data_IF_472828023314
#
_entry.id   IF_472828023314
#
_cell.length_a   1.000
_cell.length_b   1.000
_cell.length_c   1.000
_cell.angle_alpha   90.00
_cell.angle_beta   90.00
_cell.angle_gamma   90.00
#
_symmetry.space_group_name_H-M   'P 1'
#
loop_
_entity.id
_entity.type
_entity.pdbx_description
1 polymer ?
#
# COMPACT_ATOMS: atom_id res chain seq x y z
N UNK A 1 -7.61 1.18 33.30
CA UNK A 1 -7.61 0.10 32.17
C UNK A 1 -5.98 0.51 31.13
N UNK A 2 -5.19 -0.78 31.99
CA UNK A 2 -3.88 -0.02 31.17
C UNK A 2 -3.06 -0.52 32.09
N UNK A 3 -3.44 -2.27 32.47
CA UNK A 3 -1.85 -2.69 33.11
C UNK A 3 -1.98 -4.60 32.63
N UNK A 4 -2.76 -4.59 31.58
CA UNK A 4 -2.57 -6.68 31.55
C UNK A 4 -2.31 -7.08 29.78
N UNK A 5 -1.65 -5.79 29.17
CA UNK A 5 -1.45 -5.52 27.89
C UNK A 5 0.27 -6.01 27.39
N UNK A 6 1.02 -5.88 29.00
CA UNK A 6 2.79 -5.84 28.73
C UNK A 6 3.40 -7.72 28.85
N UNK A 7 2.54 -8.79 29.57
CA UNK A 7 2.40 -10.12 29.69
C UNK A 7 2.57 -10.69 28.34
N UNK A 8 1.85 -10.73 27.77
CA UNK A 8 1.77 -11.63 26.55
C UNK A 8 2.76 -11.30 25.47
N UNK A 9 3.38 -10.22 25.13
CA UNK A 9 4.44 -10.26 24.36
C UNK A 9 5.92 -10.96 24.64
N UNK A 10 5.82 -11.13 25.56
CA UNK A 10 7.29 -11.31 25.60
C UNK A 10 7.29 -13.31 25.65
N UNK A 11 6.16 -13.85 24.96
CA UNK A 11 5.95 -15.62 24.67
C UNK A 11 6.30 -15.80 23.28
N UNK A 12 5.98 -14.79 22.59
CA UNK A 12 5.98 -15.41 20.89
C UNK A 12 7.24 -14.49 20.06
N UNK A 13 8.15 -14.79 20.17
CA UNK A 13 9.01 -14.53 19.39
C UNK A 13 9.00 -15.16 17.74
N UNK A 14 8.20 -15.52 17.70
CA UNK A 14 7.81 -16.23 15.98
C UNK A 14 6.76 -15.43 15.51
N UNK A 15 6.00 -14.76 15.69
CA UNK A 15 4.60 -13.86 15.05
C UNK A 15 5.58 -12.79 14.31
N UNK A 16 7.21 -13.00 13.76
CA UNK A 16 7.27 -12.06 12.66
C UNK A 16 6.46 -12.39 11.44
N UNK A 17 5.93 -10.98 11.25
CA UNK A 17 4.33 -11.18 10.25
C UNK A 17 4.85 -11.61 8.66
N UNK A 18 6.13 -12.47 8.10
CA UNK A 18 6.29 -13.65 7.47
C UNK A 18 7.25 -14.54 7.74
N UNK A 19 6.96 -15.28 7.51
CA UNK A 19 7.80 -16.91 7.51
C UNK A 19 8.43 -17.12 6.31
N UNK A 20 9.15 -16.04 5.01
CA UNK A 20 9.28 -16.43 4.05
C UNK A 20 10.05 -17.93 3.82
N UNK A 21 10.65 -18.48 4.78
CA UNK A 21 10.81 -19.73 4.06
C UNK A 21 9.53 -20.89 3.76
N UNK A 22 8.46 -20.36 3.97
CA UNK A 22 7.45 -21.11 3.63
C UNK A 22 6.93 -20.36 1.98
N UNK A 23 7.05 -18.82 1.35
CA UNK A 23 6.88 -18.84 0.45
C UNK A 23 7.50 -19.51 -1.21
N UNK A 24 7.96 -20.73 -0.96
CA UNK A 24 8.93 -21.46 -1.76
C UNK A 24 8.58 -22.88 -1.26
N UNK A 25 7.26 -23.34 -1.84
CA UNK A 25 6.62 -24.41 -1.37
C UNK A 25 6.00 -25.12 -2.37
N UNK A 26 5.89 -26.53 -3.09
CA UNK A 26 6.23 -27.40 -4.31
C UNK A 26 4.72 -27.62 -4.67
N UNK A 27 3.66 -26.27 -4.57
CA UNK A 27 2.55 -26.86 -5.06
C UNK A 27 1.47 -26.42 -5.73
N UNK A 28 0.52 -26.85 -6.24
CA UNK A 28 -0.45 -26.57 -7.48
C UNK A 28 -1.76 -26.48 -6.90
N UNK A 29 -2.41 -25.59 -5.68
CA UNK A 29 -3.33 -25.57 -4.79
C UNK A 29 -4.56 -24.74 -5.14
N UNK A 30 -4.31 -23.92 -6.58
CA UNK A 30 -5.15 -23.08 -6.84
C UNK A 30 -5.63 -23.32 -8.53
N UNK A 31 -5.34 -24.68 -8.73
CA UNK A 31 -6.34 -24.65 -10.02
C UNK A 31 -8.02 -24.89 -9.76
N UNK A 32 -8.62 -24.06 -10.21
CA UNK A 32 -10.11 -23.67 -10.40
C UNK A 32 -10.97 -25.28 -9.82
N UNK A 33 -11.41 -24.69 -8.52
CA UNK A 33 -12.99 -25.92 -7.93
C UNK A 33 -13.43 -25.59 -9.26
N UNK A 34 -14.17 -26.42 -9.85
CA UNK A 34 -15.34 -27.02 -11.00
C UNK A 34 -16.17 -25.95 -10.58
N UNK A 35 -16.45 -25.59 -9.05
CA UNK A 35 -17.62 -24.75 -8.72
C UNK A 35 -16.99 -23.42 -8.44
N UNK A 36 -16.17 -23.18 -9.11
CA UNK A 36 -16.20 -21.61 -8.59
C UNK A 36 -16.25 -20.66 -9.97
N UNK A 37 -17.70 -20.61 -10.58
CA UNK A 37 -18.40 -19.67 -11.49
C UNK A 37 -18.10 -18.58 -11.82
N UNK A 38 -17.41 -17.94 -10.38
CA UNK A 38 -17.62 -16.36 -10.47
C UNK A 38 -16.04 -16.02 -10.43
N UNK A 39 -15.48 -15.05 -10.96
CA UNK A 39 -14.06 -14.23 -10.65
C UNK A 39 -14.63 -13.05 -10.47
N UNK A 40 -13.72 -12.47 -9.26
CA UNK A 40 -13.94 -11.09 -8.89
C UNK A 40 -13.23 -10.10 -10.15
N UNK A 41 -13.87 -8.92 -10.39
CA UNK A 41 -13.19 -7.92 -11.50
C UNK A 41 -11.83 -7.45 -11.19
N UNK A 42 -11.13 -7.77 -10.11
CA UNK A 42 -9.97 -7.76 -10.17
C UNK A 42 -9.19 -8.42 -11.06
N UNK A 43 -10.00 -9.74 -11.63
CA UNK A 43 -9.38 -10.83 -11.79
C UNK A 43 -8.82 -10.37 -13.49
N UNK A 44 -9.81 -9.82 -13.86
CA UNK A 44 -9.67 -8.90 -15.41
C UNK A 44 -8.84 -8.04 -15.88
N UNK A 45 -8.09 -7.26 -14.80
CA UNK A 45 -7.05 -6.42 -15.39
C UNK A 45 -5.98 -6.97 -15.55
N UNK A 46 -5.47 -6.47 -16.21
CA UNK A 46 -4.15 -6.38 -16.71
C UNK A 46 -3.42 -4.95 -16.73
N UNK A 47 -1.78 -4.71 -16.05
CA UNK A 47 -1.21 -4.13 -16.18
C UNK A 47 0.12 -4.17 -17.08
N UNK A 48 0.13 -3.60 -18.43
CA UNK A 48 0.88 -4.39 -19.48
C UNK A 48 0.82 -5.35 -19.57
N UNK A 49 1.90 -6.49 -19.08
CA UNK A 49 1.49 -8.43 -19.80
C UNK A 49 1.04 -8.48 -18.13
N UNK A 50 1.24 -7.98 -17.17
CA UNK A 50 0.80 -8.42 -15.43
C UNK A 50 -0.43 -8.22 -15.20
N UNK A 51 -0.99 -9.18 -14.13
CA UNK A 51 -1.92 -9.90 -13.87
C UNK A 51 -1.87 -8.57 -12.24
N UNK A 52 -3.25 -9.04 -11.27
CA UNK A 52 -3.18 -8.02 -10.17
C UNK A 52 -2.46 -9.09 -9.13
N UNK A 53 -2.39 -10.59 -9.31
CA UNK A 53 -1.78 -11.51 -8.75
C UNK A 53 -0.11 -11.35 -8.81
N UNK A 54 0.38 -10.94 -9.82
CA UNK A 54 2.10 -10.37 -9.75
C UNK A 54 2.15 -9.20 -8.79
N UNK A 55 1.49 -7.94 -9.25
CA UNK A 55 1.39 -6.71 -8.41
C UNK A 55 0.98 -6.81 -6.96
N UNK A 56 0.44 -7.85 -6.58
CA UNK A 56 0.10 -8.04 -4.66
C UNK A 56 1.40 -9.06 -4.64
N UNK A 57 2.19 -9.87 -5.39
CA UNK A 57 3.27 -10.62 -4.88
C UNK A 57 4.20 -9.65 -4.85
N UNK A 58 4.35 -8.98 -5.75
CA UNK A 58 5.58 -7.95 -5.96
C UNK A 58 5.43 -6.94 -4.54
N UNK A 59 4.70 -6.59 -3.95
CA UNK A 59 4.31 -6.09 -3.52
C UNK A 59 4.57 -6.67 -1.52
N UNK A 60 4.37 -7.84 -1.74
CA UNK A 60 4.75 -8.71 -0.68
C UNK A 60 6.22 -8.77 -0.38
N UNK A 61 6.76 -8.72 -1.48
CA UNK A 61 8.23 -8.57 -1.96
C UNK A 61 9.33 -7.77 -1.67
N UNK A 62 8.51 -6.44 -1.11
CA UNK A 62 8.91 -5.20 -1.32
C UNK A 62 9.35 -5.59 0.86
N UNK A 63 9.03 -6.01 1.13
CA UNK A 63 9.45 -6.49 2.86
C UNK A 63 10.75 -7.40 2.31
N UNK A 64 11.41 -8.17 1.68
CA UNK A 64 12.47 -9.13 1.39
C UNK A 64 13.96 -7.91 1.66
N UNK A 65 15.08 -7.84 2.04
CA UNK A 65 16.28 -7.74 2.07
C UNK A 65 16.87 -7.81 0.38
N UNK A 66 17.17 -7.04 -0.30
CA UNK A 66 17.82 -6.72 -1.84
C UNK A 66 18.24 -8.12 -2.10
N UNK A 67 18.94 -9.22 -1.14
CA UNK A 67 19.65 -10.50 -1.98
C UNK A 67 18.36 -11.41 -1.63
N UNK A 68 17.54 -11.39 -0.72
CA UNK A 68 16.49 -12.32 -0.98
C UNK A 68 15.13 -11.85 -2.14
N UNK A 69 15.29 -10.46 -2.27
CA UNK A 69 14.23 -10.39 -3.35
C UNK A 69 14.70 -10.38 -4.66
N UNK A 70 15.79 -10.22 -5.18
CA UNK A 70 16.41 -10.42 -6.37
C UNK A 70 16.06 -12.13 -6.69
N UNK A 71 16.72 -12.91 -5.82
CA UNK A 71 16.44 -14.43 -5.86
C UNK A 71 14.98 -14.81 -5.64
N UNK A 72 14.20 -14.50 -5.46
CA UNK A 72 12.72 -14.55 -5.67
C UNK A 72 12.31 -14.17 -6.16
N UNK A 73 12.14 -12.65 -6.80
CA UNK A 73 12.24 -12.19 -8.68
C UNK A 73 12.51 -13.17 -9.27
N UNK A 74 14.04 -13.62 -9.77
CA UNK A 74 14.68 -14.67 -10.71
C UNK A 74 13.36 -16.00 -10.26
N UNK A 75 12.90 -16.22 -9.29
CA UNK A 75 12.34 -17.51 -8.59
C UNK A 75 11.29 -17.33 -9.50
N UNK A 76 10.07 -16.70 -8.98
CA UNK A 76 9.09 -16.39 -9.54
C UNK A 76 8.79 -16.00 -11.04
N UNK A 77 9.96 -15.63 -11.45
CA UNK A 77 10.11 -14.79 -12.59
C UNK A 77 11.11 -15.27 -13.74
N UNK A 78 11.57 -16.90 -14.57
CA UNK A 78 12.23 -17.39 -14.57
C UNK A 78 12.85 -16.54 -15.82
N UNK A 79 11.87 -16.30 -16.98
CA UNK A 79 12.25 -15.74 -18.43
C UNK A 79 12.54 -13.94 -18.38
N UNK A 80 13.35 -13.73 -17.13
CA UNK A 80 14.07 -12.48 -17.07
C UNK A 80 13.11 -11.37 -17.60
N UNK A 81 11.57 -11.46 -16.91
CA UNK A 81 10.83 -10.36 -17.56
C UNK A 81 10.89 -9.33 -16.60
N UNK A 82 11.91 -9.51 -15.52
CA UNK A 82 12.28 -8.40 -15.11
C UNK A 82 13.70 -7.84 -14.72
N UNK A 83 14.18 -6.32 -15.05
CA UNK A 83 15.24 -5.90 -14.54
C UNK A 83 15.05 -5.62 -13.13
N UNK A 84 15.95 -5.76 -12.20
CA UNK A 84 16.03 -4.89 -11.11
C UNK A 84 17.16 -3.80 -11.25
N UNK A 85 16.69 -2.37 -11.01
CA UNK A 85 17.12 -1.16 -10.90
C UNK A 85 18.28 -1.50 -9.71
N UNK A 86 19.64 -1.26 -9.82
CA UNK A 86 20.35 -1.27 -8.74
C UNK A 86 20.63 0.30 -8.65
N UNK A 87 20.08 1.27 -9.05
CA UNK A 87 20.21 2.65 -9.13
C UNK A 87 19.33 3.07 -8.18
N UNK A 88 17.90 2.49 -8.26
CA UNK A 88 16.68 3.36 -8.00
C UNK A 88 15.92 1.86 -6.91
N UNK A 89 16.74 1.69 -5.61
CA UNK A 89 16.24 1.19 -4.54
C UNK A 89 16.76 1.95 -3.16
N UNK A 90 15.90 1.49 -2.07
CA UNK A 90 16.13 1.43 -0.64
C UNK A 90 15.69 -0.15 0.02
N UNK A 91 16.14 -0.86 0.15
CA UNK A 91 16.00 -2.18 0.34
C UNK A 91 16.09 -2.25 1.75
N UNK A 92 15.86 -2.22 2.91
CA UNK A 92 16.01 -2.15 4.21
C UNK A 92 15.29 -2.93 4.78
N UNK A 93 16.13 -4.24 5.59
CA UNK A 93 15.24 -5.29 6.64
C UNK A 93 14.49 -4.76 7.38
N UNK A 94 14.84 -3.17 8.32
CA UNK A 94 14.85 -2.55 9.17
C UNK A 94 14.82 -0.81 9.06
N UNK A 95 14.09 -0.20 9.61
CA UNK A 95 14.13 1.16 9.13
C UNK A 95 12.83 1.86 9.41
N UNK A 96 13.39 2.85 10.69
CA UNK A 96 12.32 4.38 11.07
C UNK A 96 13.18 5.25 9.89
N UNK A 97 12.34 6.46 9.19
CA UNK A 97 12.56 7.63 8.89
C UNK A 97 13.18 7.19 7.26
N UNK A 98 13.07 6.25 7.13
CA UNK A 98 13.63 6.35 5.35
C UNK A 98 12.44 5.65 4.45
N UNK A 99 12.62 5.72 3.40
CA UNK A 99 11.30 4.97 2.29
C UNK A 99 11.79 3.80 1.76
N UNK A 100 11.46 3.09 2.41
CA UNK A 100 11.78 1.61 1.39
C UNK A 100 10.83 1.36 0.28
N UNK A 101 12.22 1.12 -0.66
CA UNK A 101 10.94 0.81 -2.00
C UNK A 101 12.51 0.36 -3.19
N UNK A 102 12.15 -0.81 -3.90
CA UNK A 102 12.86 -1.13 -4.76
C UNK A 102 11.70 -0.67 -6.62
N UNK A 103 12.58 -0.71 -7.43
CA UNK A 103 12.34 -0.80 -8.75
C UNK A 103 12.81 -1.80 -10.19
N UNK A 104 11.77 -2.18 -10.59
CA UNK A 104 11.87 -3.12 -11.76
C UNK A 104 11.70 -2.65 -13.13
N UNK A 105 12.43 -2.89 -14.14
CA UNK A 105 12.39 -2.71 -15.42
C UNK A 105 11.96 -3.35 -16.18
N UNK A 106 11.41 -3.27 -16.62
CA UNK A 106 10.74 -4.05 -17.77
C UNK A 106 10.62 -3.74 -19.49
N UNK A 107 9.96 -4.35 -20.55
CA UNK A 107 10.11 -3.86 -21.69
C UNK A 107 9.23 -3.02 -22.18
N UNK A 108 8.41 -2.49 -21.54
CA UNK A 108 7.51 -1.60 -21.69
C UNK A 108 6.22 -1.09 -20.62
N UNK A 109 7.01 -0.96 -19.28
CA UNK A 109 6.93 -0.66 -18.36
C UNK A 109 7.85 -0.42 -17.10
N UNK A 110 7.94 0.63 -16.21
CA UNK A 110 9.45 0.66 -15.55
C UNK A 110 8.09 0.41 -13.75
N UNK A 111 7.83 -0.85 -12.94
CA UNK A 111 7.74 -0.66 -11.96
C UNK A 111 7.88 -0.14 -10.82
N UNK A 112 7.61 0.64 -10.13
CA UNK A 112 8.24 0.97 -8.34
C UNK A 112 7.29 0.27 -7.46
N UNK A 113 7.85 -0.54 -6.55
CA UNK A 113 7.16 -0.95 -5.05
C UNK A 113 7.62 -0.45 -4.15
N UNK A 114 6.74 0.00 -3.45
CA UNK A 114 7.08 0.68 -1.82
C UNK A 114 6.65 -0.42 -1.08
N UNK A 115 7.33 0.24 0.02
CA UNK A 115 7.24 -0.95 1.52
C UNK A 115 6.52 -0.25 2.15
N UNK A 116 5.27 -0.61 3.18
CA UNK A 116 4.89 -0.42 4.09
C UNK A 116 5.45 -0.59 5.47
N UNK A 117 4.92 -0.28 6.52
CA UNK A 117 5.67 -0.09 8.07
C UNK A 117 5.81 -2.04 8.02
N UNK A 118 6.79 -2.58 8.38
CA UNK A 118 6.73 -3.75 9.08
C UNK A 118 6.01 -4.25 10.59
N UNK A 119 6.07 -3.09 11.29
CA UNK A 119 4.67 -2.99 12.58
C UNK A 119 3.72 -2.91 12.12
N UNK A 120 2.56 -2.67 11.92
CA UNK A 120 1.30 -1.96 12.21
C UNK A 120 0.78 -1.52 13.79
N UNK A 121 0.97 -1.97 14.49
CA UNK A 121 1.30 -1.48 15.84
C UNK A 121 1.74 0.20 15.60
N UNK A 122 2.96 0.09 14.63
CA UNK A 122 3.50 2.02 14.96
C UNK A 122 2.92 2.25 14.32
N UNK A 123 2.35 1.58 12.87
CA UNK A 123 1.48 2.77 12.06
C UNK A 123 0.60 3.06 12.29
N UNK A 124 -0.66 2.33 13.57
CA UNK A 124 -1.61 2.98 14.03
C UNK A 124 -0.94 4.04 14.99
N UNK A 125 -0.25 4.36 15.40
CA UNK A 125 0.89 5.05 16.44
C UNK A 125 1.49 6.32 15.73
N UNK A 126 1.89 5.76 14.28
CA UNK A 126 2.51 6.65 13.85
C UNK A 126 1.28 7.29 12.37
N UNK A 127 0.29 7.22 13.05
CA UNK A 127 -1.00 8.02 12.37
C UNK A 127 -0.77 9.22 11.16
N UNK A 128 0.30 10.02 11.23
CA UNK A 128 0.77 10.88 11.30
C UNK A 128 0.61 11.67 10.10
N UNK A 129 0.48 11.14 8.58
CA UNK A 129 0.16 11.36 7.54
C UNK A 129 -1.10 11.86 7.37
N UNK A 130 -2.18 11.09 8.07
CA UNK A 130 -3.52 10.88 7.68
C UNK A 130 -4.12 11.37 8.83
N UNK A 131 -3.35 11.72 10.33
CA UNK A 131 -4.38 12.36 11.47
C UNK A 131 -5.33 13.05 10.98
N UNK A 132 -5.15 14.09 10.70
CA UNK A 132 -6.71 15.44 9.93
C UNK A 132 -7.51 15.08 9.38
N UNK A 133 -7.20 13.94 8.54
CA UNK A 133 -7.96 13.34 7.45
C UNK A 133 -9.11 12.44 8.56
N UNK A 134 -8.36 11.22 9.47
CA UNK A 134 -8.86 10.40 10.04
C UNK A 134 -9.67 11.26 11.20
N UNK A 135 -9.23 12.29 11.99
CA UNK A 135 -10.13 13.26 12.53
C UNK A 135 -11.16 13.55 12.38
N UNK A 136 -11.61 13.94 11.03
CA UNK A 136 -12.30 14.57 10.33
C UNK A 136 -13.13 13.73 10.00
N UNK A 137 -12.97 12.33 9.54
CA UNK A 137 -13.69 11.46 9.18
C UNK A 137 -14.53 10.94 10.62
N UNK A 138 -13.79 11.42 12.23
CA UNK A 138 -14.51 10.43 13.39
C UNK A 138 -15.43 11.47 13.85
N UNK A 139 -15.13 13.01 13.30
CA UNK A 139 -15.86 14.10 13.61
C UNK A 139 -17.45 13.70 12.69
N UNK A 140 -16.84 13.18 11.76
CA UNK A 140 -18.13 12.59 10.99
C UNK A 140 -19.19 11.49 11.24
N UNK A 141 -18.49 10.74 12.18
CA UNK A 141 -18.69 9.82 12.86
C UNK A 141 -20.08 9.86 13.81
N UNK A 142 -19.17 10.91 14.52
CA UNK A 142 -20.16 11.52 16.33
C UNK A 142 -21.20 13.11 15.52
N UNK A 143 -20.87 13.24 14.59
CA UNK A 143 -22.06 14.73 14.11
C UNK A 143 -22.50 14.09 12.36
N UNK A 144 -23.59 13.27 12.71
CA UNK A 144 -23.77 12.89 11.19
C UNK A 144 -24.36 13.72 9.98
N UNK A 145 -24.56 15.42 10.72
CA UNK A 145 -24.53 16.05 9.92
C UNK A 145 -24.19 16.84 9.64
N UNK A 146 -22.80 16.68 9.89
CA UNK A 146 -20.76 17.09 8.85
C UNK A 146 -21.21 16.47 7.45
N UNK A 147 -21.25 14.90 7.68
CA UNK A 147 -21.64 14.50 6.21
C UNK A 147 -22.28 14.97 4.89
N UNK A 148 -23.04 15.93 5.77
CA UNK A 148 -23.99 16.74 4.73
C UNK A 148 -23.08 17.84 4.12
N UNK A 149 -21.49 18.21 4.55
CA UNK A 149 -21.08 18.82 3.97
C UNK A 149 -20.19 18.60 2.75
N UNK A 150 -20.38 19.49 1.23
CA UNK A 150 -19.80 19.36 0.42
C UNK A 150 -18.22 19.08 0.71
N UNK A 151 -17.86 18.35 -0.27
CA UNK A 151 -16.51 17.90 0.23
C UNK A 151 -15.26 18.92 -0.13
N UNK A 152 -15.59 19.71 -0.79
CA UNK A 152 -14.72 21.40 -0.40
C UNK A 152 -14.78 22.03 0.81
N UNK A 153 -15.31 21.45 1.48
CA UNK A 153 -15.90 22.04 3.06
C UNK A 153 -14.74 21.24 4.13
N UNK A 154 -15.12 19.45 3.64
CA UNK A 154 -13.97 19.21 4.54
C UNK A 154 -12.31 19.20 3.84
N UNK A 155 -11.87 19.23 2.63
CA UNK A 155 -10.88 19.65 1.89
C UNK A 155 -10.74 20.91 2.78
N UNK A 156 -11.44 22.09 2.93
CA UNK A 156 -10.80 23.27 3.76
C UNK A 156 -10.63 23.02 5.36
N UNK A 157 -11.01 22.41 6.14
CA UNK A 157 -11.10 21.97 6.99
C UNK A 157 -9.87 20.90 7.18
N UNK A 158 -9.34 20.08 6.77
CA UNK A 158 -7.89 19.41 6.90
C UNK A 158 -6.99 20.20 6.43
N UNK A 159 -7.12 21.03 5.22
CA UNK A 159 -6.30 22.26 5.31
C UNK A 159 -5.96 23.57 6.16
N UNK A 160 -6.96 23.61 6.96
CA UNK A 160 -6.90 24.79 7.78
C UNK A 160 -6.55 23.90 9.16
N UNK A 161 -6.98 22.87 9.46
CA UNK A 161 -5.95 21.40 10.82
C UNK A 161 -5.01 21.86 10.40
N UNK A 162 -4.31 21.45 8.96
CA UNK A 162 -2.78 21.18 8.79
C UNK A 162 -2.06 22.65 9.27
N UNK A 163 -2.51 23.80 8.75
CA UNK A 163 -2.22 25.08 9.01
C UNK A 163 -2.11 25.62 10.42
N UNK A 164 -3.28 24.94 11.50
CA UNK A 164 -2.85 25.10 12.29
C UNK A 164 -2.01 24.89 13.48
N UNK A 165 -1.99 23.42 13.16
CA UNK A 165 -0.94 23.09 13.43
C UNK A 165 0.49 23.46 13.20
N UNK A 166 0.34 24.00 11.86
CA UNK A 166 1.96 24.20 11.58
C UNK A 166 2.04 25.63 12.50
N UNK A 167 1.14 26.60 12.64
CA UNK A 167 1.13 27.89 13.63
C UNK A 167 1.60 27.20 15.06
N UNK A 168 0.51 26.28 15.58
CA UNK A 168 1.32 25.62 16.85
C UNK A 168 2.46 24.83 17.41
N UNK A 169 2.87 24.36 16.57
CA UNK A 169 4.32 23.41 16.28
C UNK A 169 5.31 24.80 16.28
N UNK A 170 5.58 25.39 15.39
CA UNK A 170 6.50 26.91 15.23
C UNK A 170 6.95 26.94 16.75
N UNK A 171 6.27 27.22 17.73
CA UNK A 171 6.57 27.69 19.26
C UNK A 171 6.99 26.04 19.87
N UNK A 172 6.99 25.04 19.58
CA UNK A 172 7.84 23.62 19.94
C UNK A 172 7.95 22.58 19.01
N UNK A 173 9.79 22.87 18.89
CA UNK A 173 10.36 22.20 18.51
C UNK A 173 9.99 21.83 16.89
N UNK A 174 10.45 22.45 15.90
CA UNK A 174 10.65 21.99 14.65
C UNK A 174 11.15 21.04 13.87
N UNK A 175 11.42 19.86 14.72
CA UNK A 175 11.84 18.39 14.36
C UNK A 175 10.55 17.56 13.66
N UNK A 176 9.70 17.66 14.63
CA UNK A 176 8.45 17.00 14.22
C UNK A 176 7.32 17.58 13.04
N UNK A 177 7.07 18.67 12.94
CA UNK A 177 6.85 18.85 11.38
C UNK A 177 7.06 18.47 10.13
N UNK A 178 8.24 18.56 10.61
CA UNK A 178 9.15 17.55 9.06
C UNK A 178 8.90 16.66 8.34
N UNK A 179 8.57 15.70 9.63
CA UNK A 179 8.57 13.90 9.10
C UNK A 179 7.31 13.66 8.13
N UNK A 180 6.16 14.73 8.92
CA UNK A 180 4.78 14.10 7.60
C UNK A 180 4.95 14.54 6.14
N UNK A 181 5.48 15.52 6.04
CA UNK A 181 5.57 16.28 4.50
C UNK A 181 6.67 15.45 3.63
N UNK A 182 7.85 14.90 4.55
CA UNK A 182 9.06 14.62 4.11
C UNK A 182 8.62 13.16 3.55
N UNK A 183 8.32 12.29 3.68
CA UNK A 183 7.96 11.35 3.30
C UNK A 183 7.86 11.05 1.78
N UNK A 184 6.04 11.76 1.48
CA UNK A 184 5.56 12.06 0.33
C UNK A 184 6.51 12.95 -0.67
N UNK A 185 7.48 13.92 0.15
CA UNK A 185 8.06 14.92 -0.68
C UNK A 185 9.03 14.21 -1.37
N UNK A 186 9.56 13.35 -0.29
CA UNK A 186 11.24 12.74 -1.07
C UNK A 186 9.97 11.41 -1.74
N UNK A 187 9.45 10.39 -2.11
CA UNK A 187 8.97 9.97 -2.97
C UNK A 187 8.93 10.36 -3.97
N UNK A 188 7.87 11.85 -4.11
CA UNK A 188 7.57 12.54 -5.68
C UNK A 188 8.97 12.99 -6.25
N UNK A 189 9.72 12.95 -5.35
CA UNK A 189 11.48 13.43 -5.98
C UNK A 189 12.14 12.40 -6.83
N UNK A 190 12.03 11.04 -5.72
CA UNK A 190 12.36 10.04 -6.28
C UNK A 190 11.74 9.52 -7.89
N UNK A 191 10.30 9.13 -7.36
CA UNK A 191 9.78 9.22 -8.72
C UNK A 191 9.72 10.12 -9.96
N UNK A 192 10.24 11.20 -9.75
CA UNK A 192 10.77 12.50 -10.55
C UNK A 192 11.75 11.66 -11.66
N UNK A 193 12.71 11.16 -10.64
CA UNK A 193 14.28 10.88 -11.15
C UNK A 193 14.16 9.61 -12.04
N UNK A 194 13.41 8.84 -11.33
CA UNK A 194 12.78 7.25 -12.13
C UNK A 194 12.16 7.87 -13.36
N UNK A 195 10.80 8.70 -13.50
CA UNK A 195 10.45 9.03 -14.41
C UNK A 195 11.41 9.55 -15.73
N UNK A 196 12.49 10.37 -15.26
CA UNK A 196 13.40 11.13 -16.21
C UNK A 196 13.98 9.62 -16.80
N UNK A 197 14.70 8.63 -15.85
CA UNK A 197 15.23 7.55 -16.61
C UNK A 197 14.56 6.99 -17.62
N UNK A 198 13.58 6.67 -16.78
CA UNK A 198 12.20 5.97 -18.18
C UNK A 198 11.54 6.65 -19.11
N UNK A 199 11.50 7.19 -19.39
CA UNK A 199 10.28 8.73 -20.08
C UNK A 199 9.77 8.16 -21.20
N UNK A 200 10.05 6.87 -21.23
CA UNK A 200 9.85 6.33 -22.73
C UNK A 200 8.55 4.67 -22.14
N UNK A 201 8.76 4.78 -21.05
CA UNK A 201 7.76 3.82 -20.29
C UNK A 201 6.82 3.75 -19.65
N UNK A 202 6.04 2.82 -19.19
CA UNK A 202 4.62 3.13 -18.68
C UNK A 202 5.02 3.11 -17.14
N UNK A 203 5.13 3.53 -16.46
CA UNK A 203 5.58 4.06 -14.91
C UNK A 203 3.82 3.65 -14.43
N UNK A 204 4.40 2.74 -13.25
CA UNK A 204 3.11 1.64 -12.69
C UNK A 204 3.65 1.72 -11.01
N UNK A 205 2.51 2.10 -9.93
CA UNK A 205 3.34 1.94 -9.04
C UNK A 205 2.74 1.29 -8.03
N UNK A 206 3.44 0.27 -7.12
CA UNK A 206 2.41 -0.14 -6.04
C UNK A 206 3.25 -0.30 -5.17
N UNK A 207 1.94 -0.48 -3.63
CA UNK A 207 2.49 -0.56 -2.83
C UNK A 207 1.42 -0.94 -1.72
N UNK A 208 2.14 -1.43 -0.64
CA UNK A 208 1.26 -2.36 0.69
C UNK A 208 0.70 -1.20 1.63
N UNK A 209 -0.48 -1.15 2.53
CA UNK A 209 -0.28 -0.48 3.52
C UNK A 209 -0.21 1.14 3.63
N UNK A 210 0.95 1.46 4.59
CA UNK A 210 1.53 2.68 4.75
C UNK A 210 1.95 2.93 2.87
N UNK A 211 2.99 2.11 2.56
CA UNK A 211 3.74 2.27 1.05
C UNK A 211 2.21 2.01 -0.11
N UNK A 212 1.33 1.66 -0.06
CA UNK A 212 -0.28 1.84 -0.84
C UNK A 212 -0.58 3.60 -0.74
N UNK A 213 -0.54 4.12 0.77
CA UNK A 213 -1.39 5.30 0.27
C UNK A 213 -0.04 6.53 0.16
N UNK A 214 1.93 5.49 0.32
CA UNK A 214 2.36 6.66 -0.31
C UNK A 214 2.58 6.54 -1.83
N UNK A 215 2.07 5.48 -2.16
CA UNK A 215 2.31 5.05 -3.89
C UNK A 215 1.32 5.79 -4.44
N UNK A 216 -0.25 6.05 -4.01
CA UNK A 216 -1.45 7.20 -4.12
C UNK A 216 -0.94 8.42 -4.29
N UNK A 217 -0.38 9.41 -2.95
CA UNK A 217 0.13 10.49 -2.58
C UNK A 217 0.92 11.27 -3.56
N UNK A 218 2.07 10.22 -3.77
CA UNK A 218 3.20 10.72 -4.56
C UNK A 218 3.21 10.39 -6.28
N UNK A 219 2.15 9.43 -6.17
CA UNK A 219 2.33 9.28 -8.06
C UNK A 219 1.19 9.92 -8.63
N UNK A 220 0.03 10.42 -7.35
CA UNK A 220 -1.07 11.25 -8.44
C UNK A 220 -0.36 12.88 -8.47
N UNK A 221 0.38 12.93 -8.10
CA UNK A 221 1.32 14.27 -8.26
C UNK A 221 2.56 14.36 -9.36
N UNK A 222 2.44 12.83 -9.95
CA UNK A 222 3.03 12.62 -11.02
C UNK A 222 2.07 12.59 -12.28
N UNK A 223 2.10 13.14 -13.20
CA UNK A 223 0.84 13.73 -14.39
C UNK A 223 1.60 12.11 -15.22
N UNK A 224 2.61 11.58 -15.11
CA UNK A 224 2.60 10.52 -16.12
C UNK A 224 2.65 8.83 -15.61
N UNK A 225 2.34 8.57 -14.26
CA UNK A 225 1.74 8.13 -13.43
C UNK A 225 0.50 7.42 -14.52
N UNK A 226 0.75 5.98 -14.77
CA UNK A 226 -0.56 5.05 -15.77
C UNK A 226 -1.32 4.66 -14.68
N UNK A 227 -0.50 3.86 -13.40
CA UNK A 227 -1.39 3.02 -12.79
C UNK A 227 -1.28 2.65 -11.12
N UNK A 228 -1.84 2.86 -10.25
CA UNK A 228 -1.06 3.08 -8.86
C UNK A 228 -2.00 2.23 -8.29
N UNK A 229 -1.50 0.77 -7.88
CA UNK A 229 -2.11 0.07 -7.16
C UNK A 229 -1.45 -0.23 -5.71
N UNK A 230 -2.84 -0.08 -4.90
CA UNK A 230 -2.64 -0.12 -3.34
C UNK A 230 -3.18 -1.54 -3.22
N UNK A 231 -2.34 -2.16 -2.34
CA UNK A 231 -2.70 -3.49 -1.49
C UNK A 231 -3.43 -2.67 0.03
N UNK A 232 -4.46 -2.93 0.96
CA UNK A 232 -4.90 -2.38 1.82
C UNK A 232 -4.72 -0.90 2.12
N UNK A 233 -4.10 -0.07 1.48
CA UNK A 233 -3.64 0.88 1.65
C UNK A 233 -4.67 2.25 1.88
N UNK A 234 -4.61 3.06 2.92
CA UNK A 234 -5.33 4.19 3.01
C UNK A 234 -6.27 4.79 2.17
N UNK A 235 -6.95 5.71 2.72
CA UNK A 235 -7.45 6.74 1.79
C UNK A 235 -6.90 8.01 1.78
N UNK A 236 -7.27 8.43 0.21
CA UNK A 236 -6.52 10.32 -0.10
C UNK A 236 -7.45 11.05 -0.35
N UNK A 237 -8.62 10.94 0.00
CA UNK A 237 -9.64 11.99 -1.01
C UNK A 237 -9.61 13.50 -0.26
N UNK A 238 -9.18 13.18 1.36
CA UNK A 238 -8.89 14.37 2.09
C UNK A 238 -7.57 14.98 2.11
N UNK A 239 -7.00 13.84 2.27
CA UNK A 239 -5.24 14.13 2.62
C UNK A 239 -4.47 14.33 1.46
N UNK A 240 -4.95 14.04 0.02
CA UNK A 240 -4.58 14.67 -0.97
C UNK A 240 -4.03 16.90 -0.75
N UNK A 241 -5.44 17.16 0.14
CA UNK A 241 -5.50 18.49 -0.22
C UNK A 241 -3.95 19.10 1.31
N UNK A 242 -3.15 18.54 1.66
CA UNK A 242 -2.16 18.91 1.88
C UNK A 242 -0.79 19.36 1.35
N UNK A 243 -1.08 18.79 -0.11
CA UNK A 243 -0.39 18.58 -0.60
C UNK A 243 -0.65 19.18 -2.03
N UNK A 244 -1.67 19.71 -1.93
CA UNK A 244 -2.41 19.83 -3.62
C UNK A 244 -1.73 21.33 -3.73
N UNK A 245 -1.13 22.11 -2.96
CA UNK A 245 -0.34 23.80 -2.94
C UNK A 245 0.97 23.29 -3.85
N UNK A 246 1.26 22.01 -3.69
CA UNK A 246 2.78 21.93 -4.33
C UNK A 246 2.59 21.53 -5.90
N UNK A 247 1.58 20.69 -6.23
CA UNK A 247 1.31 20.27 -7.45
C UNK A 247 0.27 19.84 -8.36
N UNK A 248 -0.99 21.06 -7.56
CA UNK A 248 -2.56 20.79 -8.23
C UNK A 248 -3.11 19.18 -8.45
N UNK A 249 -2.94 18.67 -7.20
CA UNK A 249 -3.29 17.03 -7.00
C UNK A 249 -5.08 17.33 -7.11
N UNK A 250 -5.66 16.91 -8.16
CA UNK A 250 -6.83 17.12 -8.92
C UNK A 250 -7.94 15.30 -8.14
N UNK A 251 -8.94 15.65 -7.67
CA UNK A 251 -9.61 14.07 -7.44
C UNK A 251 -9.37 13.35 -8.74
N UNK A 252 -9.56 14.18 -10.06
CA UNK A 252 -9.99 13.18 -11.10
C UNK A 252 -8.58 12.14 -11.72
N UNK A 253 -7.24 12.72 -11.25
CA UNK A 253 -6.25 11.58 -11.18
C UNK A 253 -6.23 10.41 -10.58
N UNK A 254 -7.11 11.21 -8.96
CA UNK A 254 -6.85 9.98 -8.49
C UNK A 254 -8.44 9.01 -8.63
N UNK A 255 -9.56 9.27 -9.29
CA UNK A 255 -10.41 8.42 -9.51
C UNK A 255 -9.96 7.73 -11.28
N UNK A 256 -8.87 8.06 -11.80
CA UNK A 256 -8.31 7.56 -13.22
C UNK A 256 -7.55 6.33 -12.95
N UNK A 257 -6.26 6.72 -12.07
CA UNK A 257 -5.43 5.95 -11.83
C UNK A 257 -4.97 5.13 -10.48
N UNK A 258 -5.86 5.27 -9.53
CA UNK A 258 -5.84 4.55 -8.53
C UNK A 258 -6.98 3.15 -8.38
N UNK A 259 -6.06 2.13 -7.98
CA UNK A 259 -7.19 1.00 -7.96
C UNK A 259 -6.27 0.32 -6.38
N UNK A 260 -7.80 0.24 -5.31
CA UNK A 260 -7.12 -0.33 -4.18
C UNK A 260 -8.05 -1.51 -4.49
N UNK A 261 -7.05 -2.52 -3.52
CA UNK A 261 -7.89 -3.77 -2.98
C UNK A 261 -7.72 -3.72 -1.55
N UNK A 262 -8.89 -3.84 -1.27
CA UNK A 262 -8.83 -4.55 0.57
C UNK A 262 -10.02 -5.27 1.07
N UNK A 263 -9.67 -5.90 2.00
CA UNK A 263 -10.15 -6.62 2.36
C UNK A 263 -11.72 -5.79 3.74
N UNK A 264 -12.69 -6.40 3.53
CA UNK A 264 -13.97 -5.67 4.57
C UNK A 264 -13.91 -5.11 5.34
N UNK A 265 -13.21 -6.05 6.05
CA UNK A 265 -12.81 -5.66 7.92
C UNK A 265 -11.37 -5.06 8.24
N UNK A 266 -10.12 -5.08 7.20
CA UNK A 266 -9.18 -4.58 7.38
C UNK A 266 -9.33 -2.81 7.51
N UNK A 267 -8.78 -2.40 9.05
CA UNK A 267 -8.87 -0.70 9.35
C UNK A 267 -8.25 0.24 8.93
N UNK A 268 -7.42 -0.14 8.14
CA UNK A 268 -6.20 0.61 7.62
C UNK A 268 -6.48 1.59 6.44
N UNK A 269 -7.35 1.05 5.23
CA UNK A 269 -8.32 1.38 4.34
C UNK A 269 -9.17 2.59 4.87
N UNK A 270 -9.74 2.51 6.55
CA UNK A 270 -10.26 4.06 7.07
C UNK A 270 -9.84 5.01 7.02
N UNK A 271 -8.52 4.41 7.38
CA UNK A 271 -7.39 5.89 7.28
C UNK A 271 -7.88 6.85 6.02
N UNK A 272 -8.48 7.71 6.27
CA UNK A 272 -9.48 8.84 4.89
C UNK A 272 -10.29 8.38 4.50
N UNK A 273 -11.16 9.10 3.34
CA UNK A 273 -11.59 8.47 2.12
C UNK A 273 -11.24 7.66 1.06
N UNK A 274 -11.43 6.87 0.90
CA UNK A 274 -11.09 6.05 -0.11
C UNK A 274 -12.14 6.51 -1.95
N UNK A 275 -11.26 6.62 -2.70
CA UNK A 275 -11.33 6.75 -3.96
C UNK A 275 -10.02 6.38 -5.45
N UNK A 276 -10.90 6.51 -6.17
CA UNK A 276 -10.76 5.48 -7.40
C UNK A 276 -11.32 4.32 -7.79
N UNK A 277 -11.07 3.26 -8.05
CA UNK A 277 -11.37 1.82 -8.23
C UNK A 277 -11.06 1.19 -6.79
N UNK A 278 -11.90 0.41 -6.26
CA UNK A 278 -11.99 -0.48 -4.56
C UNK A 278 -12.46 -1.64 -5.12
N UNK A 279 -11.49 -2.69 -5.05
CA UNK A 279 -12.21 -4.10 -5.31
C UNK A 279 -11.81 -4.17 -3.62
N UNK A 280 -13.07 -4.73 -3.31
CA UNK A 280 -13.42 -5.20 -1.82
C UNK A 280 -13.59 -6.76 -2.03
N UNK A 281 -12.86 -7.31 -1.06
CA UNK A 281 -12.25 -9.11 -1.23
C UNK A 281 -12.98 -9.47 0.86
N UNK A 282 -13.68 -10.37 0.83
CA UNK A 282 -14.27 -10.47 2.07
C UNK A 282 -12.97 -11.23 3.17
N UNK A 283 -12.79 -10.74 4.02
CA UNK A 283 -12.02 -11.14 5.27
C UNK A 283 -12.69 -12.31 5.79
N UNK A 284 -11.80 -13.60 5.73
CA UNK A 284 -12.36 -14.43 6.85
C UNK A 284 -12.85 -14.54 8.13
N UNK A 285 -13.26 -14.80 8.64
CA UNK A 285 -14.54 -14.14 9.94
C UNK A 285 -13.32 -14.55 11.19
N UNK A 286 -12.17 -15.75 11.41
CA UNK A 286 -11.73 -16.37 11.97
C UNK A 286 -10.69 -15.30 12.22
N UNK A 287 -10.10 -14.01 11.23
CA UNK A 287 -9.52 -13.05 11.49
C UNK A 287 -9.59 -12.58 12.03
N UNK A 288 -9.03 -11.28 12.79
CA UNK A 288 -8.95 -10.20 13.43
C UNK A 288 -8.68 -9.04 12.33
N UNK A 289 -8.70 -8.20 12.97
CA UNK A 289 -9.03 -6.87 11.39
C UNK A 289 -7.28 -6.39 11.25
N UNK A 290 -6.59 -6.67 11.96
CA UNK A 290 -5.09 -6.88 11.64
C UNK A 290 -4.38 -8.09 10.65
N UNK A 291 -5.26 -9.28 11.09
CA UNK A 291 -5.02 -10.25 10.34
C UNK A 291 -5.31 -10.16 8.84
N UNK A 292 -6.34 -9.35 8.96
CA UNK A 292 -7.10 -8.84 7.15
C UNK A 292 -6.38 -7.88 6.72
N UNK A 293 -5.33 -7.04 7.79
CA UNK A 293 -4.42 -6.40 6.91
C UNK A 293 -3.40 -6.94 6.20
N UNK A 294 -2.98 -8.02 6.65
CA UNK A 294 -1.83 -8.53 6.04
C UNK A 294 -1.87 -8.52 4.67
N UNK A 295 -0.53 -8.62 3.84
CA UNK A 295 -0.98 -8.99 2.52
C UNK A 295 -0.93 -10.28 2.36
N UNK A 296 -0.45 -11.20 3.22
CA UNK A 296 -0.74 -12.72 2.82
C UNK A 296 -2.15 -13.46 2.46
N UNK A 297 -3.09 -12.87 3.57
CA UNK A 297 -4.29 -13.10 3.11
C UNK A 297 -4.82 -12.58 1.91
N UNK A 298 -4.41 -11.52 1.65
CA UNK A 298 -4.83 -10.63 0.46
C UNK A 298 -4.50 -11.61 -0.51
N UNK A 299 -3.09 -11.51 -1.19
CA UNK A 299 -2.60 -12.39 -2.06
C UNK A 299 -3.35 -13.72 -1.94
N UNK A 300 -3.14 -14.80 -1.05
CA UNK A 300 -3.71 -15.88 -1.11
C UNK A 300 -5.64 -15.85 -1.70
N UNK A 301 -6.17 -14.83 -1.63
CA UNK A 301 -7.26 -14.86 -1.79
C UNK A 301 -7.29 -14.29 -3.43
N UNK A 302 -6.63 -13.50 -3.91
CA UNK A 302 -6.66 -13.07 -5.17
C UNK A 302 -6.25 -14.69 -6.03
N UNK A 303 -5.46 -15.30 -5.59
CA UNK A 303 -4.50 -16.70 -6.14
C UNK A 303 -6.28 -17.52 -6.63
N UNK A 304 -6.86 -17.87 -5.09
CA UNK A 304 -8.25 -18.13 -4.69
C UNK A 304 -9.48 -18.06 -6.38
N UNK A 305 -9.53 -16.70 -5.89
CA UNK A 305 -10.54 -16.20 -6.96
C UNK A 305 -10.27 -16.12 -8.59
N UNK A 306 -9.04 -16.05 -8.69
CA UNK A 306 -8.54 -15.29 -10.15
C UNK A 306 -7.68 -16.53 -10.83
N UNK A 307 -7.45 -17.42 -9.97
CA UNK A 307 -6.23 -19.00 -9.97
C UNK A 307 -5.07 -18.04 -10.34
N UNK A 308 -3.63 -19.09 -10.36
CA UNK A 308 -2.67 -18.92 -10.31
C UNK A 308 -2.26 -19.54 -12.07
N UNK A 309 -1.94 -18.59 -12.71
CA UNK A 309 -2.09 -18.54 -14.53
C UNK A 309 -0.23 -18.45 -14.89
N UNK A 310 0.56 -18.18 -13.03
CA UNK A 310 2.05 -17.92 -13.42
C UNK A 310 2.58 -19.41 -12.81
N UNK A 311 1.91 -20.35 -11.49
CA UNK A 311 2.05 -21.54 -11.82
C UNK A 311 3.10 -21.13 -10.08
N UNK A 312 2.65 -19.89 -9.34
CA UNK A 312 3.51 -19.54 -8.29
C UNK A 312 3.10 -21.03 -7.45
N UNK A 313 4.18 -21.22 -6.66
CA UNK A 313 4.65 -22.65 -5.61
C UNK A 313 4.44 -21.75 -4.16
N UNK A 314 3.51 -22.22 -3.70
CA UNK A 314 3.07 -21.27 -2.02
C UNK A 314 2.95 -22.35 -1.57
N UNK A 315 3.60 -21.86 0.12
CA UNK A 315 2.98 -23.09 0.82
C UNK A 315 1.44 -22.85 1.63
N UNK A 316 0.92 -23.75 1.90
CA UNK A 316 -0.32 -23.76 1.75
C UNK A 316 -0.33 -23.09 3.35
N UNK A 317 0.59 -23.48 4.29
CA UNK A 317 0.36 -22.40 5.80
C UNK A 317 0.19 -20.91 5.59
N UNK A 318 0.93 -20.28 4.77
CA UNK A 318 0.83 -18.87 4.16
C UNK A 318 -0.75 -18.33 4.34
N UNK A 319 -1.68 -19.37 3.51
CA UNK A 319 -2.65 -18.92 3.19
C UNK A 319 -3.69 -19.72 4.44
N UNK A 320 -3.57 -19.86 5.47
CA UNK A 320 -4.05 -20.12 6.65
C UNK A 320 -4.24 -19.87 7.69
N UNK A 321 -5.53 -19.22 8.78
CA UNK A 321 -5.70 -18.11 9.21
C UNK A 321 -4.43 -18.48 10.50
#
# INVERSE_FOLDING_TARGET
FGSSVYAETMHNKDDSLLNYKKLSGNFNTFDKDEQQQYQMQACYWKFSKFNIQDMTLLAALAYLPTEQLKSDIKHFYPNNEFIFDEKFHNCKEYGHGEITYYTLDTSEAVIVVIRGTTLLYEWLIDFDIWTESSISQMISILFPWSRLYPRAVHKIIVKQMSLLENFISDNSNKLEQSSKRFYVKQMIKILEQINDKYKNKTLILIGHSLGGGLAKLAGIALNNTAVIISISGPGVSYSRAKYDETKNILMDSINQRVFNIIHDRDIVPWADKQAGLIQQITCPKAYSRLQCHSINPIFCNLLKNCGNPRGFKINKEICQP
#
